data_IF_449600472548
#
_entry.id   IF_449600472548
#
_cell.length_a   1.000
_cell.length_b   1.000
_cell.length_c   1.000
_cell.angle_alpha   90.00
_cell.angle_beta   90.00
_cell.angle_gamma   90.00
#
_symmetry.space_group_name_H-M   'P 1'
#
loop_
_entity.id
_entity.type
_entity.pdbx_description
1 polymer ?
#
# COMPACT_ATOMS: atom_id res chain seq x y z
N UNK A 1 6.37 -34.80 -1.42
CA UNK A 1 5.74 -33.44 -1.50
C UNK A 1 6.47 -32.08 -1.69
N UNK A 2 6.39 -31.58 -2.95
CA UNK A 2 6.35 -30.39 -3.22
C UNK A 2 6.39 -28.92 -3.08
N UNK A 3 7.38 -28.17 -2.24
CA UNK A 3 6.82 -26.91 -1.70
C UNK A 3 7.30 -26.05 -2.83
N UNK A 4 6.86 -24.89 -3.52
CA UNK A 4 6.95 -23.86 -4.57
C UNK A 4 7.65 -22.61 -3.69
N UNK A 5 9.04 -22.39 -3.75
CA UNK A 5 9.28 -21.11 -3.68
C UNK A 5 9.17 -20.25 -4.80
N UNK A 6 8.34 -19.12 -4.13
CA UNK A 6 7.95 -18.15 -5.15
C UNK A 6 8.20 -16.88 -4.79
N UNK A 7 8.99 -15.67 -4.92
CA UNK A 7 9.46 -14.70 -5.14
C UNK A 7 8.23 -13.55 -5.79
N UNK A 8 7.49 -12.24 -5.13
CA UNK A 8 7.13 -10.99 -5.74
C UNK A 8 8.24 -10.24 -5.70
N UNK A 9 8.08 -9.36 -6.64
CA UNK A 9 9.66 -7.98 -6.61
C UNK A 9 8.17 -6.80 -7.05
N UNK A 10 8.23 -6.03 -6.48
CA UNK A 10 7.20 -4.19 -6.33
C UNK A 10 8.10 -3.39 -6.54
N UNK A 11 8.22 -2.83 -7.91
CA UNK A 11 9.13 -1.36 -8.04
C UNK A 11 7.74 -0.34 -7.65
N UNK A 12 7.44 0.44 -6.21
CA UNK A 12 6.53 1.30 -5.72
C UNK A 12 7.27 2.89 -5.82
N UNK A 13 6.69 3.79 -5.48
CA UNK A 13 7.04 4.92 -5.61
C UNK A 13 8.33 5.63 -4.36
N UNK A 14 7.71 4.86 -3.60
CA UNK A 14 9.19 5.18 -2.21
C UNK A 14 9.88 4.05 -2.02
N UNK A 15 9.55 2.52 -2.15
CA UNK A 15 10.41 1.88 -2.25
C UNK A 15 10.72 0.58 -3.16
N UNK A 16 11.42 0.13 -3.18
CA UNK A 16 11.21 -1.79 -3.98
C UNK A 16 11.38 -2.40 -3.06
N UNK A 17 10.44 -3.40 -3.54
CA UNK A 17 10.43 -4.85 -2.29
C UNK A 17 10.88 -6.38 -3.09
N UNK A 18 11.11 -7.35 -2.25
CA UNK A 18 10.77 -8.25 -2.37
C UNK A 18 10.51 -8.93 -1.00
N UNK A 19 9.56 -9.82 -1.78
CA UNK A 19 8.85 -10.59 -0.55
C UNK A 19 8.90 -11.87 -1.03
N UNK A 20 9.29 -13.13 -0.36
CA UNK A 20 9.69 -14.57 -0.77
C UNK A 20 8.02 -15.34 -0.23
N UNK A 21 8.15 -16.48 -0.79
CA UNK A 21 6.38 -17.52 -0.58
C UNK A 21 7.02 -18.44 -0.43
N UNK A 22 6.65 -19.50 0.61
CA UNK A 22 6.47 -20.69 -0.16
C UNK A 22 5.07 -20.99 0.17
N UNK A 23 4.58 -22.26 -1.71
CA UNK A 23 3.65 -22.56 -1.91
C UNK A 23 3.15 -23.51 -1.64
N UNK A 24 2.35 -23.96 -0.41
CA UNK A 24 2.49 -25.74 -0.35
C UNK A 24 1.34 -26.75 -1.28
N UNK A 25 1.46 -27.32 -1.56
CA UNK A 25 0.23 -28.75 -2.22
C UNK A 25 -1.03 -28.70 -1.24
N UNK A 26 -1.09 -27.73 -0.23
CA UNK A 26 -2.10 -27.86 0.56
C UNK A 26 -2.81 -26.29 0.56
N UNK A 27 -2.45 -25.95 -0.31
CA UNK A 27 -3.02 -24.25 -0.86
C UNK A 27 -2.87 -23.60 0.59
N UNK A 28 -1.76 -23.05 1.12
CA UNK A 28 -1.35 -22.61 2.18
C UNK A 28 -0.18 -21.91 1.26
N UNK A 29 -0.44 -20.54 1.59
CA UNK A 29 0.81 -19.52 0.85
C UNK A 29 1.05 -18.81 2.40
N UNK A 30 2.78 -18.83 2.60
CA UNK A 30 3.97 -18.70 3.78
C UNK A 30 4.09 -17.51 3.36
N UNK A 31 4.73 -16.61 3.80
CA UNK A 31 5.77 -15.31 3.91
C UNK A 31 6.93 -16.17 4.25
N UNK A 32 7.81 -16.42 3.72
CA UNK A 32 8.96 -16.40 4.05
C UNK A 32 10.26 -15.40 4.83
N UNK A 33 9.79 -14.59 3.81
CA UNK A 33 10.89 -12.97 4.04
C UNK A 33 10.26 -11.83 2.82
N UNK A 34 10.85 -11.07 4.21
CA UNK A 34 9.80 -9.68 3.59
C UNK A 34 11.55 -8.35 3.62
N UNK A 35 11.88 -8.03 2.42
CA UNK A 35 13.03 -7.45 2.05
C UNK A 35 12.55 -6.02 1.43
N UNK A 36 12.92 -4.95 2.03
CA UNK A 36 12.05 -3.47 0.91
C UNK A 36 13.87 -2.66 1.32
N UNK A 37 14.13 -1.90 0.26
CA UNK A 37 15.25 -0.82 -0.05
C UNK A 37 14.19 0.53 -0.17
N UNK A 38 14.47 1.69 0.19
CA UNK A 38 14.14 3.08 0.04
C UNK A 38 14.50 3.40 -1.44
N UNK A 39 13.99 3.40 -2.36
CA UNK A 39 13.87 4.58 -3.75
C UNK A 39 12.76 5.05 -3.76
N UNK A 40 13.17 6.21 -3.83
CA UNK A 40 11.86 7.40 -3.93
C UNK A 40 11.73 7.77 -5.17
N UNK A 41 11.42 7.20 -6.06
CA UNK A 41 10.62 7.30 -7.32
C UNK A 41 9.81 8.38 -7.90
N UNK A 42 9.01 8.20 -6.32
CA UNK A 42 7.86 9.69 -7.05
C UNK A 42 8.52 10.79 -6.56
N UNK A 43 9.63 11.03 -6.01
CA UNK A 43 10.23 11.99 -5.97
C UNK A 43 10.44 13.00 -7.12
N UNK A 44 10.63 12.52 -8.48
CA UNK A 44 11.01 12.70 -9.73
C UNK A 44 9.45 12.20 -10.61
N UNK A 45 8.77 11.07 -10.02
CA UNK A 45 7.44 11.61 -11.06
C UNK A 45 6.35 12.11 -10.66
N UNK A 46 6.40 12.61 -9.29
CA UNK A 46 5.06 13.34 -9.33
C UNK A 46 5.06 14.83 -9.39
N UNK A 47 6.20 15.60 -9.51
CA UNK A 47 5.97 17.21 -10.16
C UNK A 47 5.96 16.76 -11.62
N UNK A 48 5.56 15.63 -12.21
CA UNK A 48 4.90 15.47 -13.74
C UNK A 48 6.75 15.27 -14.71
N UNK A 49 7.21 14.90 -14.22
CA UNK A 49 8.61 14.22 -14.29
C UNK A 49 9.31 13.24 -14.91
N UNK A 50 9.83 12.62 -15.47
CA UNK A 50 10.82 11.44 -15.69
C UNK A 50 11.84 11.41 -14.64
N UNK A 51 11.70 9.61 -14.17
CA UNK A 51 13.11 9.58 -13.26
C UNK A 51 14.51 9.58 -13.62
N UNK A 52 15.44 10.10 -12.80
CA UNK A 52 16.71 10.44 -12.94
C UNK A 52 17.75 9.75 -13.44
N UNK A 53 18.72 9.25 -13.69
CA UNK A 53 19.54 8.53 -13.82
C UNK A 53 19.94 7.77 -12.45
N UNK A 54 20.02 8.64 -11.70
CA UNK A 54 20.46 8.64 -10.35
C UNK A 54 19.65 7.39 -9.92
N UNK A 55 18.30 7.58 -9.69
CA UNK A 55 17.30 6.81 -8.92
C UNK A 55 16.73 5.21 -10.20
N UNK A 56 17.53 5.59 -11.36
CA UNK A 56 17.78 4.64 -12.64
C UNK A 56 18.42 3.46 -11.65
N UNK A 57 19.98 4.05 -11.31
CA UNK A 57 20.80 3.53 -10.93
C UNK A 57 20.47 2.53 -9.27
N UNK A 58 20.20 3.32 -8.56
CA UNK A 58 19.76 2.88 -7.66
C UNK A 58 18.35 1.61 -7.87
N UNK A 59 17.94 2.06 -8.31
CA UNK A 59 16.72 1.06 -8.42
C UNK A 59 17.46 -0.40 -9.18
N UNK A 60 18.26 -0.23 -9.94
CA UNK A 60 19.10 -1.47 -10.43
C UNK A 60 19.88 -2.39 -9.59
N UNK A 61 20.60 -1.29 -8.82
CA UNK A 61 21.66 -1.82 -8.08
C UNK A 61 20.32 -2.77 -6.90
N UNK A 62 19.79 -2.68 -6.11
CA UNK A 62 18.60 -2.77 -5.47
C UNK A 62 18.13 -4.01 -6.18
N UNK A 63 17.79 -3.74 -7.22
CA UNK A 63 17.61 -5.48 -7.92
C UNK A 63 18.39 -6.59 -7.80
N UNK A 64 19.84 -6.41 -8.25
CA UNK A 64 20.93 -7.15 -8.46
C UNK A 64 21.05 -7.72 -7.24
N UNK A 65 21.16 -6.70 -5.85
CA UNK A 65 21.08 -7.18 -4.56
C UNK A 65 19.53 -8.89 -4.42
N UNK A 66 18.51 -8.18 -4.95
CA UNK A 66 17.22 -9.17 -5.05
C UNK A 66 17.79 -9.94 -5.39
N UNK A 67 18.60 -10.40 -6.93
CA UNK A 67 18.40 -11.44 -7.55
C UNK A 67 19.93 -12.55 -6.53
N UNK A 68 20.58 -12.20 -6.05
CA UNK A 68 21.17 -12.85 -5.24
C UNK A 68 20.99 -13.08 -4.22
N UNK A 69 19.41 -12.30 -3.76
CA UNK A 69 18.72 -13.18 -2.54
C UNK A 69 18.23 -14.01 -2.97
N UNK A 70 17.15 -14.15 -3.85
CA UNK A 70 16.05 -15.03 -4.61
C UNK A 70 17.57 -16.34 -4.96
N UNK A 71 18.50 -16.60 -5.49
CA UNK A 71 19.31 -16.98 -5.87
C UNK A 71 19.39 -18.05 -3.96
N UNK A 72 19.71 -17.43 -3.52
CA UNK A 72 20.42 -17.33 -1.73
C UNK A 72 18.78 -18.62 -1.54
N UNK A 73 17.81 -18.22 -1.48
CA UNK A 73 16.13 -18.50 -1.05
C UNK A 73 15.80 -20.13 -2.51
N UNK A 74 16.91 -19.95 -3.43
CA UNK A 74 16.23 -21.19 -4.62
C UNK A 74 15.20 -21.00 -4.98
N UNK A 75 14.66 -19.49 -5.24
CA UNK A 75 13.38 -19.47 -5.74
C UNK A 75 12.91 -20.27 -7.20
N UNK A 76 12.05 -20.97 -7.04
CA UNK A 76 11.70 -21.52 -8.39
C UNK A 76 10.91 -20.83 -9.13
N UNK A 77 10.26 -19.64 -8.94
CA UNK A 77 9.73 -18.86 -9.81
C UNK A 77 9.44 -17.29 -9.73
N UNK A 78 9.55 -16.49 -10.22
CA UNK A 78 9.35 -15.16 -9.62
C UNK A 78 8.35 -14.07 -10.62
N UNK A 79 7.87 -13.23 -10.04
CA UNK A 79 7.21 -12.15 -10.62
C UNK A 79 7.56 -10.54 -10.54
N UNK A 80 7.94 -9.87 -11.50
CA UNK A 80 8.25 -8.73 -10.94
C UNK A 80 7.24 -7.58 -11.50
N UNK A 81 6.88 -6.39 -10.78
CA UNK A 81 5.75 -5.44 -11.17
C UNK A 81 6.07 -3.97 -10.85
N UNK A 82 6.11 -3.03 -11.70
CA UNK A 82 6.27 -1.57 -11.26
C UNK A 82 5.05 -1.15 -10.88
N UNK A 83 5.14 -0.08 -10.03
CA UNK A 83 3.64 0.45 -9.56
C UNK A 83 2.97 1.55 -10.73
N UNK A 84 1.88 2.16 -10.09
CA UNK A 84 1.27 3.74 -10.73
C UNK A 84 2.23 4.70 -11.35
N UNK A 85 3.60 5.08 -10.20
CA UNK A 85 4.35 5.84 -10.57
C UNK A 85 5.95 5.65 -11.44
N UNK A 86 5.89 4.59 -11.79
CA UNK A 86 6.74 4.36 -12.46
C UNK A 86 6.16 4.09 -14.00
N UNK A 87 4.91 3.83 -14.39
CA UNK A 87 3.84 3.67 -15.27
C UNK A 87 3.80 5.27 -16.26
N UNK A 88 3.59 6.37 -14.72
CA UNK A 88 3.19 7.43 -15.02
C UNK A 88 4.59 8.53 -15.35
N UNK A 89 5.65 7.84 -15.55
CA UNK A 89 6.97 8.46 -15.30
C UNK A 89 7.24 9.03 -17.41
N UNK A 90 7.39 10.40 -17.53
CA UNK A 90 7.61 10.46 -18.83
C UNK A 90 8.61 9.90 -19.84
N UNK A 91 9.82 9.18 -18.85
CA UNK A 91 10.45 8.24 -19.63
C UNK A 91 10.40 6.98 -19.23
N UNK A 92 9.20 6.23 -18.89
CA UNK A 92 8.94 5.26 -18.42
C UNK A 92 9.82 3.84 -19.40
N UNK A 93 9.31 4.10 -20.16
CA UNK A 93 9.92 2.85 -21.16
C UNK A 93 11.17 2.69 -21.44
N UNK A 94 12.45 4.13 -21.52
CA UNK A 94 13.52 3.47 -21.63
C UNK A 94 13.89 3.25 -20.08
N UNK A 95 13.61 3.73 -18.94
CA UNK A 95 13.71 3.35 -16.91
C UNK A 95 13.61 1.21 -17.45
N UNK A 96 12.43 1.33 -17.94
CA UNK A 96 12.57 -0.33 -18.35
C UNK A 96 13.31 -1.18 -18.67
N UNK A 97 13.87 -0.78 -20.42
CA UNK A 97 14.66 -1.06 -21.09
C UNK A 97 16.24 -0.74 -20.26
N UNK A 98 16.49 -0.39 -19.31
CA UNK A 98 17.57 -0.13 -18.86
C UNK A 98 17.76 -1.19 -17.78
N UNK A 99 16.39 -1.31 -16.83
CA UNK A 99 16.46 -2.11 -15.64
C UNK A 99 17.00 -3.52 -16.13
N UNK A 100 16.21 -4.04 -17.42
CA UNK A 100 16.02 -5.55 -18.07
C UNK A 100 17.28 -5.24 -18.60
N UNK A 101 17.70 -4.47 -19.04
CA UNK A 101 19.34 -5.06 -19.95
C UNK A 101 20.43 -5.12 -18.62
N UNK A 102 20.56 -4.23 -17.35
CA UNK A 102 21.27 -4.33 -16.62
C UNK A 102 21.14 -5.54 -15.42
N UNK A 103 19.56 -5.60 -15.17
CA UNK A 103 19.67 -7.28 -14.44
C UNK A 103 19.20 -8.01 -14.54
N UNK A 104 18.48 -7.89 -16.25
CA UNK A 104 17.25 -9.46 -16.79
C UNK A 104 17.21 -8.83 -16.22
N UNK A 105 16.13 -8.92 -15.03
CA UNK A 105 14.29 -8.58 -14.25
C UNK A 105 13.49 -7.61 -15.56
N UNK A 106 12.66 -8.19 -15.74
CA UNK A 106 11.38 -7.51 -16.75
C UNK A 106 10.77 -7.10 -15.94
N UNK A 107 10.38 -5.89 -15.28
CA UNK A 107 9.19 -5.55 -15.23
C UNK A 107 7.88 -4.88 -16.04
N UNK A 108 6.98 -6.00 -14.99
CA UNK A 108 5.63 -5.34 -15.37
C UNK A 108 4.69 -4.24 -15.08
N UNK A 109 4.97 -3.16 -15.93
CA UNK A 109 3.95 -2.26 -15.22
C UNK A 109 2.32 -2.36 -14.95
N UNK A 110 2.05 -2.06 -13.94
CA UNK A 110 0.48 -1.64 -13.49
C UNK A 110 -0.08 -0.46 -13.57
N UNK A 111 -0.84 -0.39 -14.63
CA UNK A 111 -2.01 0.46 -14.37
C UNK A 111 -2.81 0.55 -12.96
N UNK A 112 -3.31 1.51 -12.60
CA UNK A 112 -4.47 1.66 -11.61
C UNK A 112 -5.25 0.83 -11.15
N UNK A 113 -5.65 0.46 -12.54
CA UNK A 113 -6.98 -0.90 -12.23
C UNK A 113 -6.53 -2.11 -11.76
N UNK A 114 -5.26 -2.34 -12.90
CA UNK A 114 -4.45 -3.80 -11.99
C UNK A 114 -3.64 -3.79 -10.93
N UNK A 115 -3.18 -2.81 -10.15
CA UNK A 115 -2.61 -2.16 -8.49
C UNK A 115 -4.03 -3.01 -8.31
N UNK A 116 -5.23 -1.93 -8.26
CA UNK A 116 -6.14 -1.67 -7.73
C UNK A 116 -6.27 -3.59 -7.03
N UNK A 117 -6.73 -4.30 -8.43
CA UNK A 117 -7.11 -5.58 -8.65
C UNK A 117 -6.38 -6.74 -7.70
N UNK A 118 -5.32 -6.41 -7.97
CA UNK A 118 -3.93 -7.22 -6.91
C UNK A 118 -3.82 -6.86 -5.66
N UNK A 119 -4.37 -5.62 -5.23
CA UNK A 119 -4.27 -4.81 -3.89
C UNK A 119 -5.49 -5.76 -2.73
N UNK A 120 -6.97 -5.77 -3.25
CA UNK A 120 -7.55 -6.57 -2.96
C UNK A 120 -7.88 -7.90 -2.94
N UNK A 121 -7.36 -8.55 -4.09
CA UNK A 121 -7.21 -9.91 -4.35
C UNK A 121 -6.81 -10.95 -3.07
N UNK A 122 -5.97 -10.51 -2.78
CA UNK A 122 -5.16 -11.02 -1.41
C UNK A 122 -6.63 -11.08 -0.38
N UNK A 123 -6.93 -9.99 -0.22
CA UNK A 123 -8.41 -9.59 0.75
C UNK A 123 -9.59 -10.59 0.70
N UNK A 124 -9.73 -10.64 -0.79
CA UNK A 124 -11.13 -11.87 -1.10
C UNK A 124 -10.59 -13.54 -0.53
N UNK A 125 -9.56 -13.44 -0.29
CA UNK A 125 -9.52 -14.83 0.77
C UNK A 125 -9.21 -14.82 1.68
N UNK A 126 -9.61 -13.87 2.65
CA UNK A 126 -9.87 -14.32 3.63
C UNK A 126 -11.83 -13.83 4.51
N UNK A 127 -12.45 -14.62 5.51
CA UNK A 127 -13.43 -14.62 5.60
C UNK A 127 -14.23 -13.24 5.97
N UNK A 128 -13.32 -12.36 6.49
CA UNK A 128 -13.53 -11.45 7.07
C UNK A 128 -14.03 -10.27 6.08
N UNK A 129 -13.35 -10.17 4.85
CA UNK A 129 -13.50 -9.73 3.77
C UNK A 129 -15.07 -9.22 2.96
N UNK A 130 -15.22 -11.00 2.68
CA UNK A 130 -16.57 -11.15 2.72
C UNK A 130 -18.21 -11.25 3.58
N UNK A 131 -17.51 -11.23 4.92
CA UNK A 131 -18.38 -10.65 5.79
C UNK A 131 -18.74 -9.37 6.01
N UNK A 132 -17.43 -8.50 5.60
CA UNK A 132 -17.75 -6.88 5.79
C UNK A 132 -17.88 -6.11 4.29
N UNK A 133 -17.56 -6.78 3.22
CA UNK A 133 -18.64 -6.60 2.04
C UNK A 133 -19.35 -6.88 1.72
N UNK A 134 -20.31 -7.63 2.07
CA UNK A 134 -21.55 -8.38 1.87
C UNK A 134 -23.00 -7.51 2.80
N UNK A 135 -22.11 -6.64 3.95
CA UNK A 135 -22.88 -5.38 4.80
C UNK A 135 -22.23 -3.79 3.99
N UNK A 136 -21.79 -3.24 4.13
CA UNK A 136 -21.43 -1.82 3.79
C UNK A 136 -20.11 -1.77 4.13
N UNK A 137 -19.13 -1.58 3.18
CA UNK A 137 -17.62 -1.54 3.26
C UNK A 137 -16.75 -0.58 2.71
N UNK A 138 -15.81 0.13 2.76
CA UNK A 138 -14.99 1.04 1.92
C UNK A 138 -13.72 0.21 2.24
N UNK A 139 -13.36 -0.08 1.00
CA UNK A 139 -12.00 -0.94 1.14
C UNK A 139 -10.70 0.69 0.52
N UNK A 140 -10.35 1.03 1.45
CA UNK A 140 -9.08 1.67 1.03
C UNK A 140 -7.53 1.78 1.24
N UNK A 141 -6.98 1.94 0.02
CA UNK A 141 -5.60 1.09 -0.14
C UNK A 141 -4.91 2.88 -0.04
N UNK A 142 -4.06 3.39 0.41
CA UNK A 142 -2.40 4.51 0.81
C UNK A 142 -1.57 3.91 0.15
N UNK A 143 -1.40 4.34 -1.16
CA UNK A 143 -0.02 4.60 -1.19
C UNK A 143 0.67 5.90 -1.36
N UNK A 144 2.09 5.94 -1.61
CA UNK A 144 2.83 7.01 -1.70
C UNK A 144 2.25 8.20 -2.92
N UNK A 145 1.30 7.59 -4.04
CA UNK A 145 1.02 8.87 -4.99
C UNK A 145 -0.12 9.55 -4.71
N UNK A 146 -1.56 8.43 -4.48
CA UNK A 146 -2.51 8.19 -4.33
C UNK A 146 -3.30 7.82 -3.42
N UNK A 147 -4.25 7.93 -3.23
CA UNK A 147 -5.54 6.81 -2.42
C UNK A 147 -6.35 6.41 -3.17
N UNK A 148 -6.70 5.29 -3.09
CA UNK A 148 -7.76 4.83 -4.08
C UNK A 148 -8.90 4.33 -2.88
N UNK A 149 -10.36 4.28 -3.16
CA UNK A 149 -11.18 4.31 -2.31
C UNK A 149 -12.23 3.03 -2.88
N UNK A 150 -12.33 1.92 -2.33
CA UNK A 150 -13.52 1.22 -3.13
C UNK A 150 -14.92 0.76 -1.83
N UNK A 151 -16.21 1.27 -2.81
CA UNK A 151 -17.33 1.46 -1.99
C UNK A 151 -18.08 0.00 -2.34
N UNK A 152 -18.29 -0.76 -1.37
CA UNK A 152 -18.76 -2.00 -1.34
C UNK A 152 -20.38 -2.07 -0.74
N UNK A 153 -21.41 -2.42 -1.26
CA UNK A 153 -23.11 -2.48 -0.94
C UNK A 153 -23.58 -3.68 -0.89
N UNK A 154 -23.97 -4.51 -0.24
CA UNK A 154 -24.48 -5.81 0.04
C UNK A 154 -23.42 -7.22 -0.91
N UNK A 155 -22.20 -6.86 -1.17
CA UNK A 155 -21.05 -7.66 -1.98
C UNK A 155 -20.84 -7.03 -3.30
N UNK A 156 -21.38 -5.79 -3.82
CA UNK A 156 -21.37 -5.40 -4.81
C UNK A 156 -20.93 -4.44 -4.83
N UNK A 157 -19.46 -4.06 -5.92
CA UNK A 157 -18.76 -3.20 -6.03
C UNK A 157 -19.42 -1.79 -6.04
N UNK A 158 -19.75 -0.27 -5.64
CA UNK A 158 -20.78 0.31 -6.11
C UNK A 158 -19.96 1.44 -6.88
N UNK A 159 -18.90 1.63 -6.68
CA UNK A 159 -17.79 2.86 -7.26
C UNK A 159 -16.64 2.38 -6.44
N UNK A 160 -15.26 2.84 -7.40
CA UNK A 160 -13.88 3.11 -6.88
C UNK A 160 -13.29 4.49 -8.09
N UNK A 161 -12.50 4.86 -6.76
CA UNK A 161 -12.07 6.27 -7.31
C UNK A 161 -10.19 6.23 -6.74
N UNK A 162 -9.76 7.01 -7.36
CA UNK A 162 -8.55 7.73 -7.14
C UNK A 162 -8.39 8.89 -6.53
N UNK A 163 -7.75 8.97 -5.57
CA UNK A 163 -7.66 10.85 -5.23
C UNK A 163 -6.26 11.00 -5.48
N UNK A 164 -5.48 12.18 -5.76
CA UNK A 164 -4.30 12.26 -6.21
C UNK A 164 -4.14 12.82 -4.42
N UNK A 165 -4.02 12.25 -3.76
CA UNK A 165 -3.73 12.47 -2.26
C UNK A 165 -2.73 10.83 -1.75
N UNK A 166 -1.34 11.07 -2.02
CA UNK A 166 -0.31 9.79 -1.45
C UNK A 166 0.31 10.39 -0.71
N UNK A 167 0.95 9.50 0.39
CA UNK A 167 1.87 9.82 1.81
C UNK A 167 3.30 10.66 1.12
N UNK A 168 3.69 10.44 0.00
CA UNK A 168 4.78 10.95 -0.78
C UNK A 168 4.45 12.10 -1.20
N UNK A 169 3.29 12.10 -1.76
CA UNK A 169 2.54 13.71 -2.32
C UNK A 169 2.68 14.53 -1.59
N UNK A 170 1.78 14.07 -0.29
CA UNK A 170 1.50 15.15 0.69
C UNK A 170 3.28 15.56 1.49
N UNK A 171 3.99 14.58 1.48
CA UNK A 171 5.37 14.96 1.95
C UNK A 171 6.65 16.31 0.98
N UNK A 172 6.06 15.69 -0.17
CA UNK A 172 6.34 16.61 -1.02
C UNK A 172 6.02 18.29 -1.23
N UNK A 173 4.54 18.21 -1.20
CA UNK A 173 3.64 19.60 -1.36
C UNK A 173 4.30 20.14 0.31
N UNK A 174 4.12 19.52 0.88
CA UNK A 174 4.52 20.47 2.72
C UNK A 174 5.59 19.74 3.16
N UNK A 175 6.88 19.76 2.73
CA UNK A 175 8.37 19.67 3.53
C UNK A 175 8.63 19.91 4.75
N UNK A 176 9.31 19.23 5.41
CA UNK A 176 9.65 19.80 6.39
C UNK A 176 10.82 21.04 6.69
N UNK A 177 10.37 21.83 7.49
CA UNK A 177 11.33 23.38 7.64
C UNK A 177 10.61 24.18 7.26
N UNK A 178 9.69 23.90 5.65
CA UNK A 178 9.09 25.01 5.01
C UNK A 178 8.46 25.83 5.50
N UNK A 179 7.72 25.62 6.39
CA UNK A 179 6.94 26.57 7.61
C UNK A 179 7.01 25.87 8.57
N UNK A 180 6.40 26.75 9.79
CA UNK A 180 5.86 26.29 11.43
C UNK A 180 5.00 24.53 11.44
N UNK A 181 5.21 23.48 11.95
CA UNK A 181 4.77 22.51 12.11
C UNK A 181 3.22 22.33 12.28
N UNK A 182 2.91 23.44 13.41
CA UNK A 182 1.23 23.41 13.08
C UNK A 182 0.83 23.84 12.17
N UNK A 183 1.20 24.83 11.25
CA UNK A 183 0.72 25.40 10.12
C UNK A 183 0.63 24.55 9.18
N UNK A 184 1.81 23.96 8.85
CA UNK A 184 1.70 22.70 7.86
C UNK A 184 1.14 21.21 8.02
N UNK A 185 0.54 21.25 9.00
CA UNK A 185 -0.33 20.26 9.31
C UNK A 185 -1.92 20.73 9.10
N UNK A 186 -1.97 21.74 9.30
CA UNK A 186 -3.55 22.39 9.35
C UNK A 186 -3.49 22.41 7.75
N UNK A 187 -2.84 23.42 6.80
CA UNK A 187 -2.92 23.17 5.76
C UNK A 187 -2.75 21.63 5.06
N UNK A 188 -2.22 20.39 5.47
CA UNK A 188 -2.24 18.90 4.98
C UNK A 188 -3.71 18.88 5.15
N UNK A 189 -4.16 18.60 6.32
CA UNK A 189 -5.86 18.42 6.82
C UNK A 189 -6.45 19.18 5.49
N UNK A 190 -6.33 20.82 5.60
CA UNK A 190 -7.76 21.52 4.85
C UNK A 190 -7.44 20.99 3.20
N UNK A 191 -6.26 20.21 2.87
CA UNK A 191 -6.07 19.96 1.25
C UNK A 191 -6.71 18.42 1.41
N UNK A 192 -6.24 16.88 2.45
CA UNK A 192 -7.06 16.15 2.43
C UNK A 192 -8.68 16.31 2.75
N UNK A 193 -9.07 17.09 3.12
CA UNK A 193 -10.92 17.60 4.00
C UNK A 193 -11.28 17.77 2.26
N UNK A 194 -10.86 18.69 1.63
CA UNK A 194 -11.29 19.03 0.17
C UNK A 194 -11.65 18.05 -0.27
N UNK A 195 -10.77 17.34 -0.80
CA UNK A 195 -10.57 16.42 -1.90
C UNK A 195 -11.50 15.08 -1.28
N UNK A 196 -11.44 14.72 0.16
CA UNK A 196 -12.82 13.80 0.49
C UNK A 196 -14.10 13.90 0.95
N UNK A 197 -13.86 15.68 0.53
CA UNK A 197 -15.31 16.00 0.91
C UNK A 197 -15.99 16.12 -0.56
N UNK A 198 -15.33 16.34 -1.66
CA UNK A 198 -15.64 16.45 -3.14
C UNK A 198 -16.41 14.57 -3.12
N UNK A 199 -15.02 13.45 -2.51
CA UNK A 199 -15.62 11.92 -3.04
C UNK A 199 -16.71 12.14 -2.17
N UNK A 200 -16.78 12.57 -0.82
CA UNK A 200 -18.25 12.04 0.09
C UNK A 200 -19.52 12.94 -0.67
N UNK A 201 -19.58 13.89 -1.54
CA UNK A 201 -20.66 14.50 -1.95
C UNK A 201 -20.86 13.89 -3.51
N UNK A 202 -20.15 13.33 -4.31
CA UNK A 202 -20.35 12.86 -5.24
C UNK A 202 -20.46 11.02 -5.72
N UNK A 203 -20.07 10.18 -4.41
CA UNK A 203 -20.26 8.76 -4.62
C UNK A 203 -20.78 8.40 -3.22
N UNK A 204 -20.66 8.90 -1.80
CA UNK A 204 -21.02 8.63 -0.66
C UNK A 204 -22.29 8.78 -0.54
N UNK A 205 -22.73 10.20 -0.69
CA UNK A 205 -23.84 10.59 -0.50
C UNK A 205 -24.44 10.49 1.19
N UNK A 206 -25.49 10.22 1.10
CA UNK A 206 -26.02 9.76 2.51
C UNK A 206 -26.08 8.68 3.23
N UNK A 207 -25.06 7.80 2.81
CA UNK A 207 -24.97 6.43 3.00
C UNK A 207 -24.15 6.28 4.25
N UNK A 208 -24.33 4.91 5.19
CA UNK A 208 -23.42 4.72 6.21
C UNK A 208 -22.47 3.53 5.63
N UNK A 209 -21.14 3.45 5.89
CA UNK A 209 -20.64 2.74 5.79
C UNK A 209 -19.80 2.03 7.22
N UNK A 210 -20.31 0.40 7.51
CA UNK A 210 -20.20 0.04 8.83
C UNK A 210 -18.71 -0.83 8.73
N UNK A 211 -17.78 -1.18 7.62
CA UNK A 211 -16.57 -1.16 7.75
C UNK A 211 -15.82 -0.78 6.82
N UNK A 212 -14.47 -0.56 7.61
CA UNK A 212 -13.59 0.77 6.94
C UNK A 212 -12.39 -0.77 6.69
N UNK A 213 -11.75 -0.73 5.64
CA UNK A 213 -10.76 -1.71 4.95
C UNK A 213 -9.82 -1.26 4.57
N UNK A 214 -8.55 -0.78 5.83
CA UNK A 214 -7.54 -0.27 5.39
C UNK A 214 -6.20 -1.08 5.36
N UNK A 215 -5.23 -1.29 3.93
CA UNK A 215 -4.14 -0.98 3.41
C UNK A 215 -3.23 -0.11 3.24
N UNK A 216 -2.39 -0.29 2.95
CA UNK A 216 -1.16 0.69 2.45
C UNK A 216 -0.01 0.79 3.73
N UNK A 217 0.99 1.69 3.66
CA UNK A 217 1.95 2.05 4.31
C UNK A 217 1.82 2.09 5.73
N UNK A 218 2.40 1.70 6.73
CA UNK A 218 2.31 1.39 8.16
C UNK A 218 0.65 1.51 8.77
N UNK A 219 -0.06 1.26 7.96
CA UNK A 219 -1.35 0.71 8.24
C UNK A 219 -0.81 -0.13 9.16
N UNK A 220 -0.57 -1.19 9.16
CA UNK A 220 -0.32 -2.66 9.83
C UNK A 220 0.63 -2.13 11.39
N UNK A 221 1.59 -1.24 11.36
CA UNK A 221 2.28 -0.79 12.57
C UNK A 221 1.51 -0.22 13.13
N UNK A 222 0.51 0.57 13.06
CA UNK A 222 -0.35 1.82 14.03
C UNK A 222 -1.27 0.73 14.22
N UNK A 223 -1.84 -0.10 14.15
CA UNK A 223 -2.59 -1.15 14.36
C UNK A 223 -1.97 -2.36 15.41
N UNK A 224 -0.89 -2.38 15.09
CA UNK A 224 -0.33 -3.21 15.98
C UNK A 224 0.70 -2.94 17.41
N UNK A 225 0.95 -1.36 16.95
CA UNK A 225 1.68 -0.76 17.92
C UNK A 225 0.10 -0.33 19.20
N UNK A 226 -0.82 -0.14 18.36
CA UNK A 226 -1.84 0.72 19.10
C UNK A 226 -2.74 -0.57 20.49
N UNK A 227 -2.48 -2.07 19.45
CA UNK A 227 -3.24 -2.69 20.56
C UNK A 227 -2.70 -3.98 20.01
N UNK A 228 -1.49 -4.67 20.69
CA UNK A 228 -1.14 -5.48 21.05
C UNK A 228 -1.97 -7.27 20.89
N UNK A 229 -2.54 -7.36 21.42
CA UNK A 229 -3.84 -8.27 21.80
C UNK A 229 -5.27 -8.09 20.63
N UNK A 230 -5.15 -7.26 19.61
CA UNK A 230 -6.42 -7.41 18.90
C UNK A 230 -6.50 -8.49 18.03
N UNK A 231 -7.86 -8.94 18.11
CA UNK A 231 -8.45 -10.27 17.51
C UNK A 231 -8.55 -9.78 15.58
N UNK A 232 -7.59 -10.50 14.67
CA UNK A 232 -7.87 -10.04 13.56
C UNK A 232 -7.83 -8.85 13.13
N UNK A 233 -6.56 -8.18 13.97
CA UNK A 233 -6.65 -6.67 13.18
C UNK A 233 -8.12 -5.71 12.85
N UNK A 234 -8.95 -5.98 13.57
CA UNK A 234 -10.14 -5.35 13.79
C UNK A 234 -10.56 -4.34 15.01
N UNK A 235 -10.53 -3.47 14.81
CA UNK A 235 -10.36 -1.86 16.20
C UNK A 235 -11.90 -1.29 15.76
N UNK A 236 -12.30 -0.64 17.02
CA UNK A 236 -13.48 0.44 16.78
C UNK A 236 -13.07 1.72 16.20
N UNK A 237 -13.74 2.35 15.10
CA UNK A 237 -12.89 3.30 14.65
C UNK A 237 -12.71 4.76 15.38
N UNK A 238 -13.74 4.70 16.47
CA UNK A 238 -13.38 6.01 17.53
C UNK A 238 -11.45 5.68 17.88
N UNK A 239 -11.97 4.76 18.43
CA UNK A 239 -10.33 4.11 18.90
C UNK A 239 -9.55 4.67 18.16
N UNK A 240 -9.32 3.86 17.09
CA UNK A 240 -8.22 3.95 15.88
C UNK A 240 -8.19 5.99 15.81
N UNK A 241 -9.29 6.63 15.55
CA UNK A 241 -9.33 7.60 15.39
C UNK A 241 -8.56 8.61 16.64
N UNK A 242 -9.09 8.58 17.31
CA UNK A 242 -8.40 8.55 19.32
C UNK A 242 -6.80 8.78 18.90
N UNK A 243 -6.46 7.24 19.36
CA UNK A 243 -4.94 6.97 18.97
C UNK A 243 -3.93 7.39 17.61
N UNK A 244 -4.69 8.10 16.60
CA UNK A 244 -4.08 8.61 15.55
C UNK A 244 -4.06 10.39 15.86
N UNK A 245 -4.97 10.69 16.43
CA UNK A 245 -4.99 11.84 16.95
C UNK A 245 -3.78 12.47 17.99
N UNK A 246 -3.42 11.28 18.84
CA UNK A 246 -2.24 11.31 19.76
C UNK A 246 -1.21 11.41 19.03
N UNK A 247 -1.05 10.49 18.19
CA UNK A 247 0.43 10.25 17.42
C UNK A 247 0.75 11.52 16.20
N UNK A 248 -0.48 12.30 16.18
CA UNK A 248 -0.56 13.39 14.88
C UNK A 248 0.57 14.98 16.09
N UNK A 249 0.93 14.33 17.01
CA UNK A 249 0.90 15.30 18.33
C UNK A 249 2.44 15.30 18.03
N UNK A 250 2.92 14.07 17.91
CA UNK A 250 4.15 14.07 17.51
C UNK A 250 5.14 14.63 16.74
N UNK A 251 6.16 14.63 16.68
CA UNK A 251 6.93 14.65 15.18
C UNK A 251 7.98 13.54 14.46
N UNK A 252 8.06 13.12 13.58
CA UNK A 252 8.51 11.95 13.41
C UNK A 252 9.09 10.96 13.86
N UNK A 253 10.17 11.58 14.75
CA UNK A 253 11.19 10.65 15.14
C UNK A 253 10.02 9.74 16.57
N UNK A 254 9.72 10.77 17.04
CA UNK A 254 8.47 10.01 18.09
C UNK A 254 7.50 9.37 17.55
N UNK A 255 7.07 9.44 16.65
CA UNK A 255 6.27 8.69 15.97
C UNK A 255 6.93 7.13 15.96
N UNK A 256 8.30 7.50 15.15
CA UNK A 256 8.41 6.13 14.64
C UNK A 256 9.05 5.40 15.59
N UNK A 257 9.39 6.14 16.93
CA UNK A 257 9.90 5.43 18.14
C UNK A 257 8.40 4.65 19.13
N UNK A 258 7.12 5.43 18.56
CA UNK A 258 5.68 4.77 18.86
C UNK A 258 5.07 3.66 18.08
N UNK A 259 5.93 3.80 17.37
CA UNK A 259 5.83 2.50 16.03
C UNK A 259 6.64 1.42 15.84
N UNK A 260 7.54 1.82 16.52
CA UNK A 260 8.64 0.85 16.60
C UNK A 260 9.16 0.40 15.27
N UNK A 261 9.06 1.71 14.87
CA UNK A 261 10.30 1.28 13.45
C UNK A 261 11.45 1.90 13.43
N UNK A 262 12.78 1.38 12.73
CA UNK A 262 14.03 1.59 12.59
C UNK A 262 14.31 2.99 12.43
N UNK A 263 15.55 3.70 13.12
CA UNK A 263 16.32 5.16 13.02
C UNK A 263 15.47 6.05 12.07
N UNK A 264 15.22 5.60 10.62
CA UNK A 264 15.31 6.03 9.70
C UNK A 264 14.10 7.21 9.71
N UNK A 265 14.35 8.27 10.26
CA UNK A 265 13.00 8.85 10.87
C UNK A 265 12.31 9.82 8.96
N UNK A 266 11.11 8.71 9.04
CA UNK A 266 10.46 8.71 7.60
C UNK A 266 10.19 9.85 7.83
N UNK A 267 9.93 10.70 6.61
CA UNK A 267 9.05 11.94 6.42
C UNK A 267 8.01 11.65 6.17
N UNK A 268 7.12 10.46 5.67
CA UNK A 268 6.22 10.19 5.30
C UNK A 268 5.32 9.65 6.92
N UNK A 269 5.54 9.88 8.16
CA UNK A 269 4.70 9.16 8.96
C UNK A 269 4.10 10.23 9.36
N UNK A 270 4.47 11.20 8.98
CA UNK A 270 3.19 12.85 9.68
C UNK A 270 1.86 12.52 9.02
N UNK A 271 2.27 13.10 7.27
CA UNK A 271 1.49 12.76 6.09
C UNK A 271 0.17 11.24 6.19
N UNK A 272 1.39 10.19 6.87
CA UNK A 272 0.39 8.96 6.80
C UNK A 272 -0.21 9.08 7.99
N UNK A 273 -0.01 9.42 9.56
CA UNK A 273 -1.00 9.24 10.20
C UNK A 273 -2.59 10.84 9.87
N UNK A 274 -2.00 11.83 9.68
CA UNK A 274 -2.76 13.00 8.65
C UNK A 274 -3.64 12.11 8.17
N UNK A 275 -3.18 11.81 6.81
CA UNK A 275 -4.19 11.10 6.02
C UNK A 275 -5.23 9.75 6.90
N UNK A 276 -4.48 8.60 7.22
CA UNK A 276 -5.43 8.09 7.63
C UNK A 276 -6.46 8.46 8.85
N UNK A 277 -5.94 9.28 9.36
CA UNK A 277 -6.93 9.87 10.49
C UNK A 277 -8.14 10.76 9.96
N UNK A 278 -7.73 11.74 8.41
CA UNK A 278 -9.13 12.00 7.67
C UNK A 278 -9.76 10.92 7.23
N UNK A 279 -9.22 9.75 6.80
CA UNK A 279 -9.96 8.91 6.08
C UNK A 279 -11.41 8.13 7.00
N UNK A 280 -10.50 8.37 8.56
CA UNK A 280 -11.48 7.33 9.24
C UNK A 280 -12.08 8.40 9.63
N UNK A 281 -12.19 9.73 10.12
CA UNK A 281 -13.23 10.56 10.14
C UNK A 281 -14.14 10.97 9.10
N UNK A 282 -13.38 10.92 8.12
CA UNK A 282 -14.70 11.24 6.76
C UNK A 282 -15.53 10.03 6.64
N UNK A 283 -14.98 8.68 6.41
CA UNK A 283 -15.83 7.72 5.83
C UNK A 283 -16.97 7.30 7.18
N UNK A 284 -16.42 7.64 8.66
CA UNK A 284 -17.41 7.51 9.58
C UNK A 284 -17.59 6.10 10.02
N UNK A 285 -16.85 5.05 9.45
CA UNK A 285 -17.29 3.53 9.72
C UNK A 285 -17.68 3.12 11.36
N UNK A 286 -17.85 1.96 11.49
CA UNK A 286 -18.25 1.76 13.02
C UNK A 286 -16.99 0.83 13.49
N UNK A 287 -16.40 0.58 12.36
CA UNK A 287 -14.99 -0.36 12.45
C UNK A 287 -13.79 -0.80 11.77
N UNK A 288 -12.86 -0.89 12.34
CA UNK A 288 -11.73 -0.46 11.00
C UNK A 288 -10.90 -1.92 11.05
N UNK A 289 -10.39 -2.55 10.02
CA UNK A 289 -10.21 -3.62 9.79
C UNK A 289 -8.90 -3.58 8.84
N UNK A 290 -7.41 -3.61 9.11
CA UNK A 290 -6.46 -3.81 8.48
C UNK A 290 -5.90 -5.18 8.57
N UNK A 291 -6.08 -6.10 7.20
CA UNK A 291 -6.20 -7.14 7.27
C UNK A 291 -4.05 -7.36 7.09
N UNK A 292 -3.68 -6.51 7.07
CA UNK A 292 -1.99 -7.08 7.38
C UNK A 292 -1.35 -7.52 5.65
N UNK A 293 -1.58 -6.88 4.78
CA UNK A 293 -1.73 -7.75 3.55
C UNK A 293 -0.58 -6.40 2.52
N UNK A 294 0.00 -6.34 1.69
CA UNK A 294 0.20 -6.01 0.32
C UNK A 294 0.30 -5.83 -0.91
N UNK A 295 0.83 -5.47 -1.77
CA UNK A 295 0.53 -6.10 -3.19
C UNK A 295 1.23 -7.21 -3.42
N UNK A 296 2.27 -7.36 -2.80
CA UNK A 296 3.11 -8.45 -3.03
C UNK A 296 2.26 -9.88 -2.46
N UNK A 297 1.64 -9.58 -1.65
CA UNK A 297 0.60 -10.58 -1.19
C UNK A 297 -0.49 -10.93 -2.29
N UNK A 298 -0.65 -9.95 -3.06
CA UNK A 298 -1.81 -10.06 -3.94
C UNK A 298 -1.54 -10.72 -5.71
N UNK A 299 0.17 -10.65 -5.38
CA UNK A 299 0.74 -11.07 -6.69
C UNK A 299 0.95 -12.57 -6.30
N UNK A 300 1.50 -13.41 -5.30
CA UNK A 300 1.40 -14.58 -5.39
C UNK A 300 0.12 -14.95 -5.23
N UNK A 301 -1.01 -14.31 -4.74
CA UNK A 301 -2.26 -15.10 -4.50
C UNK A 301 -2.69 -15.28 -6.50
N UNK A 302 -2.53 -14.04 -7.04
CA UNK A 302 -2.24 -14.28 -8.41
C UNK A 302 -1.91 -15.19 -9.17
N UNK A 303 -0.95 -15.34 -8.78
CA UNK A 303 -0.01 -16.54 -9.49
C UNK A 303 -0.44 -18.03 -9.10
N UNK A 304 -0.57 -17.65 -8.09
CA UNK A 304 -1.32 -19.18 -7.27
C UNK A 304 -2.31 -19.87 -7.80
N UNK A 305 -3.12 -18.90 -8.15
CA UNK A 305 -4.70 -19.36 -9.02
C UNK A 305 -4.19 -19.44 -10.41
N UNK A 306 -3.32 -18.78 -11.24
CA UNK A 306 -3.25 -19.25 -12.35
C UNK A 306 -2.31 -20.23 -12.63
N UNK A 307 -1.31 -20.60 -11.77
CA UNK A 307 -0.96 -22.09 -12.14
C UNK A 307 -1.88 -23.28 -10.93
N UNK A 308 -3.13 -22.89 -10.94
CA UNK A 308 -3.85 -23.96 -9.89
C UNK A 308 -3.15 -24.49 -8.47
N UNK A 309 -2.62 -23.87 -8.18
CA UNK A 309 -2.32 -24.27 -6.63
C UNK A 309 -3.26 -24.06 -6.04
N UNK A 310 -4.30 -23.26 -6.05
CA UNK A 310 -4.99 -22.53 -5.59
C UNK A 310 -6.58 -22.26 -6.51
N UNK A 311 -7.71 -22.72 -5.61
CA UNK A 311 -9.29 -22.51 -6.32
C UNK A 311 -9.26 -20.78 -6.29
N UNK A 312 -10.33 -20.20 -7.12
CA UNK A 312 -10.83 -19.12 -6.56
C UNK A 312 -11.80 -19.21 -5.20
N UNK A 313 -11.99 -18.33 -4.33
CA UNK A 313 -12.88 -18.33 -3.74
C UNK A 313 -14.13 -17.58 -3.92
N UNK A 314 -14.18 -17.00 -5.38
CA UNK A 314 -14.99 -16.05 -5.51
C UNK A 314 -15.00 -16.51 -7.40
N UNK A 315 -15.93 -16.62 -8.09
CA UNK A 315 -15.72 -16.59 -10.02
C UNK A 315 -16.35 -14.68 -9.74
N UNK A 316 -15.19 -13.82 -10.30
CA UNK A 316 -15.31 -12.99 -10.55
C UNK A 316 -15.91 -12.30 -12.24
#
# INVERSE_FOLDING_TARGET
MGVTTFAAIYVGSYEVSLKVFEISEKRKIRTVDFIRSRVELGKDVFPGGGVGYELVDDVCDVLLEFCGIMDGYRVDAYEAYAGPALYHAANCLFVLDQIERRTGIRLKLLRNSEHRFLSYKCATSKPEFDRMTGESAAFVNVGGGELQITLFVHGAVLTTQHLVLGTMRLAQLFPNGSMRPEHMRKQMKELIDKEMSVFKAQYYQNRTIKYLILTGDYSTEIMRCMDKNLDNMTVDAEKLSGYLKHLEKKDNEQIAEALGLSDDSDRLLIPSIILYRRIVETLSADAVWVPGIDISDGIVYDYALRHRYMKPVHDF
#
